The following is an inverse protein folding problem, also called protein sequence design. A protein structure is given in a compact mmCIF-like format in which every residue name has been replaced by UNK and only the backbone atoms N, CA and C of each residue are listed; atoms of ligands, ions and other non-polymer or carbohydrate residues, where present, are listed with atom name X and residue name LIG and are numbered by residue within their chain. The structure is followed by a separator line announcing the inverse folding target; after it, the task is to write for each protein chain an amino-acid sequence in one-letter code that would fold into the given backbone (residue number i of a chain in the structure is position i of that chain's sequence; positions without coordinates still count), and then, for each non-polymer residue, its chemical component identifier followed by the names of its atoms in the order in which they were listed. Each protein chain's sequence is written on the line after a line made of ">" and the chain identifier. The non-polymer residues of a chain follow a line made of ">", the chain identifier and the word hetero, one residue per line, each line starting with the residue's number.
data_IF_960696293476
#
_entry.id   IF_960696293476
#
_cell.length_a   1.000
_cell.length_b   1.000
_cell.length_c   1.000
_cell.angle_alpha   90.00
_cell.angle_beta   90.00
_cell.angle_gamma   90.00
#
_symmetry.space_group_name_H-M   'P 1'
#
loop_
_entity.id
_entity.type
_entity.pdbx_description
1 polymer ?
#
# COMPACT_ATOMS: atom_id res chain seq x y z
N UNK A 1 -60.69 -15.16 21.05
CA UNK A 1 -61.20 -16.40 19.94
C UNK A 1 -59.30 -16.55 19.51
N UNK A 2 -59.10 -17.88 20.29
CA UNK A 2 -59.14 -19.34 20.45
C UNK A 2 -59.91 -19.85 18.89
N UNK A 3 -59.42 -20.56 18.37
CA UNK A 3 -59.87 -22.32 18.51
C UNK A 3 -58.83 -22.26 17.11
N UNK A 4 -57.73 -23.79 17.26
CA UNK A 4 -58.19 -25.46 17.01
C UNK A 4 -58.46 -25.70 15.29
N UNK A 5 -57.78 -26.63 15.22
CA UNK A 5 -57.09 -27.89 15.19
C UNK A 5 -57.08 -28.49 13.96
N UNK A 6 -56.39 -29.43 14.37
CA UNK A 6 -56.76 -31.00 13.84
C UNK A 6 -55.72 -31.25 12.43
N UNK A 7 -55.13 -32.23 12.48
CA UNK A 7 -54.89 -33.65 12.58
C UNK A 7 -53.67 -34.28 12.68
N UNK A 8 -53.01 -35.39 13.11
CA UNK A 8 -51.89 -35.96 12.76
C UNK A 8 -53.03 -37.45 12.41
N UNK A 9 -52.14 -38.45 10.90
CA UNK A 9 -51.59 -39.96 11.33
C UNK A 9 -50.60 -40.33 10.74
N UNK A 10 -49.50 -40.85 11.59
CA UNK A 10 -49.66 -42.29 11.33
C UNK A 10 -48.40 -43.30 10.92
N UNK A 11 -47.66 -44.35 10.32
CA UNK A 11 -46.69 -44.61 10.05
C UNK A 11 -45.93 -45.43 9.03
N UNK A 12 -45.43 -46.30 9.17
CA UNK A 12 -43.69 -46.09 8.21
C UNK A 12 -43.71 -46.94 6.70
N UNK A 13 -42.74 -46.74 6.40
CA UNK A 13 -42.91 -47.73 4.75
C UNK A 13 -41.44 -47.58 4.27
N UNK A 14 -40.84 -48.50 4.42
CA UNK A 14 -39.18 -48.63 3.80
C UNK A 14 -39.42 -50.20 2.92
N UNK A 15 -39.32 -49.70 1.54
CA UNK A 15 -39.45 -50.68 0.06
C UNK A 15 -38.04 -49.96 -0.72
N UNK A 16 -37.00 -49.97 -0.70
CA UNK A 16 -36.55 -51.08 -1.50
C UNK A 16 -36.27 -50.80 -3.04
N UNK A 17 -34.94 -49.77 -3.45
CA UNK A 17 -34.24 -50.25 -4.87
C UNK A 17 -34.78 -49.51 -6.15
N UNK A 18 -34.17 -49.45 -7.21
CA UNK A 18 -32.64 -49.45 -7.23
C UNK A 18 -31.57 -47.80 -8.21
N UNK A 19 -30.67 -48.08 -8.44
CA UNK A 19 -29.86 -47.01 -9.50
C UNK A 19 -30.12 -45.89 -9.59
N UNK A 20 -28.88 -45.13 -10.08
CA UNK A 20 -28.43 -43.71 -10.89
C UNK A 20 -28.79 -42.52 -9.93
N UNK A 21 -27.42 -42.77 -9.47
CA UNK A 21 -26.98 -41.18 -9.37
C UNK A 21 -25.67 -41.07 -9.87
N UNK A 22 -24.68 -40.76 -10.42
CA UNK A 22 -23.37 -40.71 -11.26
C UNK A 22 -22.77 -39.80 -10.04
N UNK A 23 -21.79 -40.56 -9.66
CA UNK A 23 -20.75 -40.17 -8.83
C UNK A 23 -19.98 -38.97 -8.84
N UNK A 24 -20.27 -38.31 -7.66
CA UNK A 24 -19.18 -36.94 -7.23
C UNK A 24 -18.51 -36.04 -8.78
N UNK A 25 -19.02 -35.04 -9.06
CA UNK A 25 -18.35 -34.32 -9.64
C UNK A 25 -16.42 -34.17 -8.94
N UNK A 26 -16.22 -34.60 -10.08
CA UNK A 26 -14.66 -34.64 -10.40
C UNK A 26 -14.02 -33.10 -10.12
N UNK A 27 -13.66 -32.74 -9.32
CA UNK A 27 -13.51 -31.36 -8.78
C UNK A 27 -12.31 -31.41 -10.09
N UNK A 28 -12.13 -29.80 -10.99
CA UNK A 28 -11.52 -29.67 -12.13
C UNK A 28 -10.35 -29.64 -11.62
N UNK A 29 -8.97 -30.28 -11.92
CA UNK A 29 -7.60 -30.45 -12.01
C UNK A 29 -7.14 -29.08 -12.39
N UNK A 30 -6.64 -28.27 -11.62
CA UNK A 30 -5.92 -26.68 -12.20
C UNK A 30 -4.96 -27.35 -13.19
N UNK A 31 -5.20 -26.70 -14.46
CA UNK A 31 -4.14 -27.62 -15.37
C UNK A 31 -3.15 -26.69 -15.11
N UNK A 32 -2.31 -27.85 -15.44
CA UNK A 32 -0.59 -27.95 -15.12
C UNK A 32 0.28 -26.92 -15.37
N UNK A 33 -0.06 -25.53 -16.37
CA UNK A 33 0.38 -24.70 -17.10
C UNK A 33 -0.30 -23.51 -16.90
N UNK A 34 0.09 -22.08 -15.82
CA UNK A 34 -0.78 -21.00 -16.21
C UNK A 34 -0.85 -20.41 -17.20
N UNK A 35 -1.41 -19.89 -17.98
CA UNK A 35 -1.96 -19.12 -19.06
C UNK A 35 -1.01 -18.29 -19.62
N UNK A 36 -0.36 -18.02 -20.52
CA UNK A 36 0.66 -17.09 -20.73
C UNK A 36 0.38 -15.91 -20.56
N UNK A 37 -0.39 -15.38 -20.27
CA UNK A 37 -1.24 -14.18 -20.20
C UNK A 37 -0.90 -13.67 -18.40
N UNK A 38 -1.61 -15.21 -17.42
CA UNK A 38 -0.88 -14.93 -16.33
C UNK A 38 0.23 -14.27 -16.04
N UNK A 39 1.16 -15.09 -16.65
CA UNK A 39 3.00 -14.51 -16.66
C UNK A 39 2.73 -13.27 -16.97
N UNK A 40 2.82 -12.83 -18.35
CA UNK A 40 2.74 -11.62 -18.49
C UNK A 40 2.14 -10.23 -17.57
N UNK A 41 1.17 -11.02 -16.83
CA UNK A 41 0.54 -10.12 -16.22
C UNK A 41 1.34 -9.88 -15.02
N UNK A 42 1.78 -10.96 -14.55
CA UNK A 42 2.56 -10.73 -13.15
C UNK A 42 4.08 -10.19 -13.72
N UNK A 43 4.55 -10.73 -14.55
CA UNK A 43 5.69 -9.69 -15.13
C UNK A 43 5.35 -8.45 -15.17
N UNK A 44 4.45 -8.14 -15.63
CA UNK A 44 4.33 -6.35 -15.74
C UNK A 44 3.85 -5.75 -14.41
N UNK A 45 3.11 -6.47 -13.80
CA UNK A 45 3.31 -5.59 -12.11
C UNK A 45 4.58 -5.46 -11.34
N UNK A 46 5.41 -6.79 -11.73
CA UNK A 46 6.59 -6.59 -11.01
C UNK A 46 7.49 -5.58 -11.63
N UNK A 47 7.55 -5.28 -12.94
CA UNK A 47 8.11 -3.87 -13.44
C UNK A 47 7.45 -3.21 -12.99
N UNK A 48 6.31 -2.78 -12.92
CA UNK A 48 5.50 -1.48 -12.31
C UNK A 48 6.26 -1.58 -11.03
N UNK A 49 6.32 -2.26 -10.21
CA UNK A 49 6.25 -2.25 -8.57
C UNK A 49 7.59 -1.79 -8.55
N UNK A 50 8.62 -2.32 -9.28
CA UNK A 50 10.02 -1.75 -9.34
C UNK A 50 10.29 -0.70 -9.51
N UNK A 51 9.31 0.12 -10.36
CA UNK A 51 9.73 1.33 -11.14
C UNK A 51 9.55 2.61 -9.74
N UNK A 52 7.81 1.55 -9.35
CA UNK A 52 7.61 3.06 -8.13
C UNK A 52 8.57 2.43 -6.84
N UNK A 53 8.75 1.84 -6.92
CA UNK A 53 9.87 1.41 -5.33
C UNK A 53 11.19 2.52 -5.91
N UNK A 54 11.66 2.12 -6.94
CA UNK A 54 12.46 3.68 -7.47
C UNK A 54 12.57 5.05 -6.90
N UNK A 55 11.78 5.12 -7.59
CA UNK A 55 10.78 6.67 -7.38
C UNK A 55 9.91 6.84 -6.17
N UNK A 56 9.64 6.21 -5.35
CA UNK A 56 9.56 6.27 -4.29
C UNK A 56 10.41 6.63 -3.10
N UNK A 57 11.54 5.86 -3.42
CA UNK A 57 12.74 5.99 -2.64
C UNK A 57 13.55 7.55 -2.93
N UNK A 58 13.37 7.83 -4.34
CA UNK A 58 13.66 8.98 -4.80
C UNK A 58 13.19 10.11 -4.11
N UNK A 59 12.24 10.29 -4.32
CA UNK A 59 11.10 11.25 -3.20
C UNK A 59 11.32 11.41 -1.58
N UNK A 60 11.55 9.94 -0.92
CA UNK A 60 12.21 10.10 0.19
C UNK A 60 13.54 10.97 0.48
N UNK A 61 14.38 10.42 -0.65
CA UNK A 61 15.73 10.83 -0.64
C UNK A 61 15.71 12.83 -0.46
N UNK A 62 14.70 13.09 -1.19
CA UNK A 62 14.82 14.41 -1.75
C UNK A 62 14.13 15.00 -0.30
N UNK A 63 13.05 14.54 0.34
CA UNK A 63 12.25 15.05 1.68
C UNK A 63 12.98 15.33 2.80
N UNK A 64 14.19 14.19 2.64
CA UNK A 64 14.82 13.95 3.98
C UNK A 64 15.46 15.07 3.86
N UNK A 65 16.52 15.78 2.54
CA UNK A 65 17.14 16.99 2.43
C UNK A 65 16.75 18.25 3.09
N UNK A 66 15.50 18.03 2.27
CA UNK A 66 14.15 19.65 2.91
C UNK A 66 14.49 19.30 4.38
N UNK A 67 13.95 18.45 4.97
CA UNK A 67 14.30 18.47 6.52
C UNK A 67 15.45 18.72 6.87
N UNK A 68 16.28 17.84 6.43
CA UNK A 68 17.54 19.00 6.89
C UNK A 68 18.27 20.19 6.47
N UNK A 69 17.88 20.46 5.68
CA UNK A 69 17.97 22.06 5.18
C UNK A 69 17.42 23.13 6.07
N UNK A 70 15.58 22.71 6.45
CA UNK A 70 15.08 23.65 7.68
C UNK A 70 15.65 23.60 9.06
N UNK A 71 16.13 22.37 9.27
CA UNK A 71 16.84 21.77 10.73
C UNK A 71 17.97 23.01 11.06
N UNK A 72 18.64 22.74 9.99
CA UNK A 72 20.09 24.08 9.52
C UNK A 72 19.70 25.22 9.87
N UNK A 73 18.57 25.70 8.87
CA UNK A 73 17.92 27.32 8.84
C UNK A 73 17.48 27.34 10.17
N UNK A 74 16.68 26.63 10.83
CA UNK A 74 16.07 26.99 12.52
C UNK A 74 17.23 27.19 13.24
N UNK A 75 18.28 26.23 13.14
CA UNK A 75 19.26 26.44 14.27
C UNK A 75 19.92 27.25 13.85
N UNK A 76 20.57 28.10 13.00
CA UNK A 76 21.12 29.10 12.87
C UNK A 76 19.96 30.25 12.73
N UNK A 77 19.27 30.48 12.88
CA UNK A 77 18.37 31.31 12.84
C UNK A 77 18.32 31.11 14.76
N UNK A 78 18.29 30.48 15.16
CA UNK A 78 18.25 30.51 16.79
C UNK A 78 19.56 30.86 17.34
N UNK A 79 20.72 30.97 16.44
CA UNK A 79 21.57 31.81 17.01
C UNK A 79 22.09 32.93 17.03
N UNK A 80 21.06 33.60 16.40
CA UNK A 80 21.13 34.86 16.25
C UNK A 80 20.16 35.82 17.08
N UNK A 81 21.06 36.84 17.51
CA UNK A 81 20.24 37.51 18.26
C UNK A 81 18.88 38.20 18.01
N UNK A 82 17.90 37.92 19.52
CA UNK A 82 16.58 38.46 18.88
C UNK A 82 16.13 39.67 18.09
N UNK A 83 17.34 40.77 18.60
CA UNK A 83 16.95 42.50 17.33
C UNK A 83 17.30 41.89 16.00
N UNK A 84 17.70 40.70 15.60
CA UNK A 84 18.22 40.66 14.34
C UNK A 84 17.36 40.84 13.32
N UNK A 85 17.21 41.81 12.51
CA UNK A 85 16.29 41.86 11.75
C UNK A 85 16.27 40.92 10.21
N UNK A 86 15.05 39.70 10.05
CA UNK A 86 14.94 38.91 9.18
C UNK A 86 14.36 39.53 7.93
N UNK A 87 14.62 38.40 6.94
CA UNK A 87 14.36 39.10 5.66
C UNK A 87 14.03 37.64 4.38
N UNK A 88 12.59 37.19 4.20
CA UNK A 88 12.02 36.38 3.40
C UNK A 88 12.40 37.01 1.96
N UNK A 89 13.09 36.28 1.12
CA UNK A 89 13.30 36.47 -0.51
C UNK A 89 11.60 35.72 -1.20
N UNK A 90 10.89 36.23 -2.39
CA UNK A 90 10.03 36.04 -2.26
C UNK A 90 9.85 36.61 -3.99
N UNK A 91 11.42 36.05 -4.28
CA UNK A 91 11.75 36.22 -6.01
C UNK A 91 12.55 36.81 -6.48
N UNK A 92 12.90 38.20 -6.75
CA UNK A 92 13.86 39.14 -6.92
C UNK A 92 13.84 40.37 -6.02
N UNK A 93 12.90 40.29 -4.12
CA UNK A 93 12.94 41.17 -3.85
C UNK A 93 12.94 39.83 -2.28
N UNK A 94 13.40 41.07 -1.38
CA UNK A 94 12.99 40.49 0.19
C UNK A 94 12.87 41.37 0.87
N UNK A 95 11.15 40.87 1.93
CA UNK A 95 10.43 41.73 2.54
C UNK A 95 10.71 40.76 4.37
N UNK A 96 10.66 41.82 4.76
CA UNK A 96 11.40 42.05 6.14
C UNK A 96 10.30 41.40 7.16
N UNK A 97 10.46 40.24 7.82
CA UNK A 97 9.69 38.82 8.15
C UNK A 97 10.05 38.86 10.15
N UNK A 98 9.31 39.07 10.82
CA UNK A 98 9.32 38.52 12.48
C UNK A 98 9.53 37.27 12.23
N UNK A 99 11.22 37.12 13.16
CA UNK A 99 11.94 36.18 13.46
C UNK A 99 10.63 34.81 14.01
N UNK A 100 9.83 35.15 15.16
CA UNK A 100 8.73 34.35 15.20
C UNK A 100 7.91 33.61 14.14
N UNK A 101 7.39 34.49 13.14
CA UNK A 101 6.88 34.18 11.97
C UNK A 101 7.59 33.04 11.11
N UNK A 102 8.71 33.02 10.70
CA UNK A 102 9.58 32.02 9.96
C UNK A 102 9.91 31.29 10.76
N UNK A 103 10.21 30.91 12.13
CA UNK A 103 10.55 29.88 12.74
C UNK A 103 9.21 29.30 13.37
N UNK A 104 8.04 29.90 13.20
CA UNK A 104 6.86 29.04 13.28
C UNK A 104 6.73 28.12 11.64
N UNK A 105 6.81 29.25 10.81
CA UNK A 105 6.56 28.20 9.37
C UNK A 105 7.61 26.68 9.39
N UNK A 106 8.91 27.54 9.40
CA UNK A 106 10.13 26.18 9.57
C UNK A 106 9.72 24.99 10.35
N UNK A 107 8.99 25.35 11.66
CA UNK A 107 9.00 24.10 12.30
C UNK A 107 7.21 23.48 11.28
N UNK A 108 6.70 24.00 10.95
CA UNK A 108 5.55 23.64 10.41
C UNK A 108 5.89 22.67 9.28
N UNK A 109 7.04 23.50 8.07
CA UNK A 109 6.84 22.80 6.97
C UNK A 109 7.98 21.72 7.04
N UNK A 110 8.77 21.60 8.58
CA UNK A 110 9.43 20.43 8.79
C UNK A 110 8.87 18.85 9.35
N UNK A 111 7.66 19.96 9.97
CA UNK A 111 6.52 18.90 10.66
C UNK A 111 5.75 17.49 9.05
N UNK A 112 5.38 19.21 8.28
CA UNK A 112 4.07 18.03 7.16
C UNK A 112 5.38 17.46 6.07
N UNK A 113 6.63 17.46 5.83
CA UNK A 113 7.86 16.95 5.40
C UNK A 113 8.07 15.66 6.15
N UNK A 114 8.02 15.93 7.47
CA UNK A 114 8.66 14.53 8.32
C UNK A 114 7.44 13.27 8.18
N UNK A 115 5.69 14.44 7.86
CA UNK A 115 4.62 13.36 7.85
C UNK A 115 4.22 12.81 6.63
N UNK A 116 4.86 13.52 5.70
CA UNK A 116 5.47 12.96 4.46
C UNK A 116 6.33 11.42 4.25
N UNK A 117 7.08 12.56 4.51
CA UNK A 117 8.35 10.35 4.71
C UNK A 117 7.46 9.27 5.19
N UNK A 118 6.52 9.95 6.52
CA UNK A 118 6.00 8.49 7.42
C UNK A 118 4.91 8.34 6.05
N UNK A 119 4.59 8.38 5.45
CA UNK A 119 3.26 8.22 4.30
C UNK A 119 4.25 7.57 3.14
N UNK A 120 5.31 8.37 3.06
CA UNK A 120 6.12 7.80 1.10
C UNK A 120 6.80 6.09 2.18
N UNK A 121 7.17 6.13 3.17
CA UNK A 121 7.41 4.68 3.71
C UNK A 121 6.51 3.65 3.79
N UNK A 122 5.11 3.87 4.22
CA UNK A 122 4.05 3.13 3.89
C UNK A 122 3.98 2.13 2.64
N UNK A 123 3.68 3.77 1.45
CA UNK A 123 4.11 3.35 0.62
C UNK A 123 4.96 2.71 -0.17
N UNK A 124 6.12 2.45 0.67
CA UNK A 124 7.06 1.92 -0.29
C UNK A 124 7.45 0.58 0.25
N UNK A 125 6.64 0.65 1.05
CA UNK A 125 6.26 -1.09 2.26
C UNK A 125 5.33 -1.76 1.27
N UNK A 126 4.55 -0.81 0.66
CA UNK A 126 2.89 -1.75 -0.15
C UNK A 126 3.80 -2.57 -1.47
N UNK A 127 4.56 -0.98 -1.89
CA UNK A 127 5.29 -1.70 -3.39
C UNK A 127 7.05 -2.62 -3.29
N UNK A 128 6.86 -2.69 -2.02
CA UNK A 128 8.28 -3.87 -1.52
C UNK A 128 7.23 -5.49 -1.71
N UNK A 129 6.52 -5.10 -0.72
CA UNK A 129 5.51 -6.42 -0.26
C UNK A 129 4.87 -7.30 -1.54
N UNK A 130 4.40 -6.09 -2.70
CA UNK A 130 4.06 -6.46 -3.93
C UNK A 130 4.94 -6.94 -4.50
N UNK A 131 6.19 -6.46 -4.96
CA UNK A 131 6.92 -6.81 -5.86
C UNK A 131 7.45 -8.34 -5.43
N UNK A 132 7.99 -7.87 -4.15
CA UNK A 132 8.05 -9.52 -2.95
C UNK A 132 7.14 -11.09 -3.76
N UNK A 133 5.81 -10.33 -3.76
CA UNK A 133 5.21 -11.77 -3.57
C UNK A 133 4.91 -11.72 -5.25
N UNK A 134 5.28 -10.66 -6.30
CA UNK A 134 4.88 -11.03 -7.81
C UNK A 134 6.30 -11.81 -7.99
N UNK A 135 7.24 -11.61 -7.34
CA UNK A 135 8.39 -12.41 -7.77
C UNK A 135 8.60 -13.70 -7.67
N UNK A 136 7.88 -14.14 -6.11
CA UNK A 136 8.00 -15.34 -5.73
C UNK A 136 6.64 -16.48 -6.33
N UNK A 137 5.57 -15.47 -6.91
CA UNK A 137 4.79 -16.43 -7.95
C UNK A 137 5.34 -17.02 -9.07
N UNK A 138 5.94 -15.49 -9.69
CA UNK A 138 6.87 -16.06 -11.01
C UNK A 138 7.94 -17.30 -10.80
N UNK A 139 8.53 -17.11 -9.30
CA UNK A 139 9.63 -18.70 -9.20
C UNK A 139 8.75 -19.92 -9.18
N UNK A 140 7.75 -19.88 -8.82
CA UNK A 140 6.49 -21.22 -8.62
C UNK A 140 6.30 -21.78 -9.66
N UNK A 141 5.81 -20.49 -10.64
CA UNK A 141 5.20 -21.04 -12.17
C UNK A 141 6.65 -21.46 -12.88
N UNK A 142 7.91 -20.92 -12.96
CA UNK A 142 8.98 -21.43 -13.60
C UNK A 142 9.27 -22.98 -12.92
N UNK A 143 9.32 -22.96 -11.34
CA UNK A 143 9.58 -24.52 -10.45
C UNK A 143 8.64 -25.15 -11.23
N UNK A 144 7.05 -25.12 -10.90
CA UNK A 144 6.07 -25.85 -11.24
C UNK A 144 6.27 -26.36 -13.04
N UNK A 145 6.85 -25.85 -13.99
CA UNK A 145 7.06 -25.86 -15.44
C UNK A 145 8.30 -26.62 -15.29
N UNK A 146 8.90 -26.88 -14.65
CA UNK A 146 10.32 -28.09 -14.77
C UNK A 146 10.42 -28.89 -14.24
N UNK A 147 8.90 -29.51 -13.60
CA UNK A 147 9.02 -30.79 -13.17
C UNK A 147 7.49 -32.09 -14.10
#
# INVERSE_FOLDING_TARGET
>A
MNQNTKVSPGPPNRLTTPSNTPTVSESPKLTRNPPKQLLQEIESRAIASQQQISLTKAHMTAKQRDIRMLQLTSKELSELPSETNVYEGCGKMFVNVPVDTVNKRLTRESGEAAAEITNLEKKLQYHETTNQKSRENLEQILKSGRA
#
